data_IF_468312448053
#
_entry.id   IF_468312448053
#
_cell.length_a   1.000
_cell.length_b   1.000
_cell.length_c   1.000
_cell.angle_alpha   90.00
_cell.angle_beta   90.00
_cell.angle_gamma   90.00
#
_symmetry.space_group_name_H-M   'P 1'
#
loop_
_entity.id
_entity.type
_entity.pdbx_description
1 polymer ?
#
# COMPACT_ATOMS: atom_id res chain seq x y z
N UNK A 1 -9.62 -25.74 -1.03
CA UNK A 1 -10.81 -25.07 -1.25
C UNK A 1 -10.53 -23.78 -2.41
N UNK A 2 -11.35 -23.76 -3.08
CA UNK A 2 -11.39 -23.23 -4.29
C UNK A 2 -11.33 -21.80 -4.78
N UNK A 3 -10.39 -20.75 -4.88
CA UNK A 3 -10.58 -19.64 -5.37
C UNK A 3 -10.92 -19.24 -6.88
N UNK A 4 -11.68 -18.36 -7.39
CA UNK A 4 -11.19 -17.86 -8.66
C UNK A 4 -10.60 -16.99 -8.85
N UNK A 5 -9.59 -16.73 -9.80
CA UNK A 5 -8.47 -15.68 -10.00
C UNK A 5 -9.40 -14.90 -10.95
N UNK A 6 -9.30 -13.54 -11.05
CA UNK A 6 -10.06 -12.60 -11.96
C UNK A 6 -9.58 -11.47 -12.16
N UNK A 7 -9.80 -10.98 -13.44
CA UNK A 7 -9.26 -9.69 -14.11
C UNK A 7 -10.26 -8.62 -14.20
N UNK A 8 -10.12 -7.85 -13.64
CA UNK A 8 -10.96 -6.25 -13.99
C UNK A 8 -10.13 -4.97 -14.90
N UNK A 9 -10.25 -5.27 -16.48
CA UNK A 9 -9.61 -3.91 -17.38
C UNK A 9 -10.92 -2.81 -17.32
N UNK A 10 -10.03 -1.70 -17.38
CA UNK A 10 -10.82 -0.44 -17.52
C UNK A 10 -9.50 0.34 -18.24
N UNK A 11 -10.24 1.18 -19.54
CA UNK A 11 -9.03 1.77 -19.92
C UNK A 11 -8.01 1.56 -20.53
N UNK A 12 -7.48 0.54 -20.69
CA UNK A 12 -6.52 -0.62 -21.31
C UNK A 12 -5.43 -0.59 -19.98
N UNK A 13 -6.13 -0.33 -18.66
CA UNK A 13 -4.79 -0.80 -17.48
C UNK A 13 -6.03 -2.06 -16.86
N UNK A 14 -5.00 -3.03 -16.15
CA UNK A 14 -5.58 -4.59 -15.23
C UNK A 14 -5.37 -4.25 -13.81
N UNK A 15 -6.49 -4.93 -13.40
CA UNK A 15 -6.62 -5.35 -11.78
C UNK A 15 -7.09 -6.54 -11.47
N UNK A 16 -5.82 -7.33 -11.14
CA UNK A 16 -6.02 -8.72 -10.40
C UNK A 16 -6.61 -9.20 -9.09
N UNK A 17 -7.71 -10.03 -8.98
CA UNK A 17 -7.73 -10.15 -7.80
C UNK A 17 -8.23 -11.89 -7.90
N UNK A 18 -8.49 -12.48 -6.09
CA UNK A 18 -8.57 -13.79 -5.89
C UNK A 18 -10.40 -13.92 -5.00
N UNK A 19 -11.03 -14.20 -5.52
CA UNK A 19 -12.10 -14.57 -4.66
C UNK A 19 -12.71 -15.69 -4.52
N UNK A 20 -13.49 -16.50 -3.47
CA UNK A 20 -14.43 -17.83 -3.19
C UNK A 20 -15.56 -17.16 -4.14
N UNK A 21 -16.17 -15.84 -4.42
CA UNK A 21 -17.28 -16.20 -4.57
C UNK A 21 -17.02 -14.41 -6.17
N UNK A 22 -16.92 -15.22 -6.95
CA UNK A 22 -16.63 -13.86 -7.95
C UNK A 22 -18.32 -12.87 -7.91
N UNK A 23 -19.23 -13.76 -8.26
CA UNK A 23 -20.38 -13.06 -8.61
C UNK A 23 -20.78 -12.08 -7.33
N UNK A 24 -20.34 -12.32 -5.81
CA UNK A 24 -20.69 -11.37 -4.98
C UNK A 24 -19.46 -10.28 -5.04
N UNK A 25 -18.52 -10.92 -4.98
CA UNK A 25 -17.14 -10.11 -4.97
C UNK A 25 -17.48 -8.98 -6.11
N UNK A 26 -17.68 -9.29 -7.32
CA UNK A 26 -18.30 -8.14 -8.46
C UNK A 26 -19.71 -6.92 -7.82
N UNK A 27 -20.52 -7.59 -7.00
CA UNK A 27 -20.96 -6.54 -6.41
C UNK A 27 -20.53 -5.65 -5.18
N UNK A 28 -19.79 -6.05 -4.28
CA UNK A 28 -18.84 -5.60 -3.53
C UNK A 28 -17.49 -4.19 -4.15
N UNK A 29 -16.98 -4.80 -5.42
CA UNK A 29 -16.44 -3.26 -5.97
C UNK A 29 -17.39 -2.29 -6.77
N UNK A 30 -18.61 -2.58 -7.06
CA UNK A 30 -19.21 -2.14 -7.51
C UNK A 30 -19.80 -1.12 -6.29
N UNK A 31 -20.29 -1.37 -5.62
CA UNK A 31 -20.40 -0.72 -3.96
C UNK A 31 -19.41 0.10 -3.62
N UNK A 32 -18.35 -0.18 -3.54
CA UNK A 32 -17.10 0.21 -3.08
C UNK A 32 -16.45 1.20 -4.34
N UNK A 33 -16.59 1.16 -5.73
CA UNK A 33 -16.59 2.03 -6.09
C UNK A 33 -17.36 3.29 -6.13
N UNK A 34 -18.31 3.36 -5.69
CA UNK A 34 -19.15 4.53 -5.14
C UNK A 34 -19.26 4.93 -3.89
N UNK A 35 -18.91 4.28 -2.85
CA UNK A 35 -18.96 4.64 -1.50
C UNK A 35 -17.90 5.37 -1.15
N UNK A 36 -18.44 6.37 -0.92
CA UNK A 36 -17.12 7.93 -0.46
C UNK A 36 -16.47 7.45 1.19
N UNK A 37 -17.52 6.67 2.05
CA UNK A 37 -16.98 6.22 2.78
C UNK A 37 -15.46 4.72 2.96
N UNK A 38 -15.92 4.39 2.14
CA UNK A 38 -14.91 3.07 1.68
C UNK A 38 -13.55 3.71 1.99
N UNK A 39 -12.74 3.38 2.77
CA UNK A 39 -10.97 3.51 2.77
C UNK A 39 -10.84 3.21 1.53
N UNK A 40 -10.85 2.72 0.87
CA UNK A 40 -9.90 2.80 -0.06
C UNK A 40 -10.54 3.08 -1.76
N UNK A 41 -11.63 4.35 -1.12
CA UNK A 41 -12.40 5.07 -2.27
C UNK A 41 -11.57 5.72 -3.24
N UNK A 42 -10.59 6.26 -2.61
CA UNK A 42 -9.38 7.17 -3.67
C UNK A 42 -8.58 6.42 -3.95
N UNK A 43 -8.56 5.12 -3.79
CA UNK A 43 -7.21 4.12 -4.61
C UNK A 43 -7.28 4.16 -5.87
N UNK A 44 -6.16 4.05 -6.85
CA UNK A 44 -6.05 4.45 -8.33
C UNK A 44 -7.15 3.36 -8.96
N UNK A 45 -7.21 2.06 -8.64
CA UNK A 45 -8.25 1.07 -8.87
C UNK A 45 -9.67 2.00 -8.88
N UNK A 46 -10.21 2.42 -8.06
CA UNK A 46 -11.90 3.23 -7.58
C UNK A 46 -11.78 4.26 -8.53
N UNK A 47 -10.66 4.97 -8.53
CA UNK A 47 -10.58 6.36 -9.47
C UNK A 47 -10.74 6.34 -10.96
N UNK A 48 -9.68 5.47 -11.01
CA UNK A 48 -9.51 5.04 -12.66
C UNK A 48 -11.27 4.49 -13.27
N UNK A 49 -11.61 3.99 -12.22
CA UNK A 49 -13.22 3.16 -12.72
C UNK A 49 -14.42 4.46 -13.03
N UNK A 50 -14.36 5.08 -12.16
CA UNK A 50 -15.19 6.15 -12.20
C UNK A 50 -14.72 7.47 -13.07
N UNK A 51 -13.39 7.78 -13.68
CA UNK A 51 -13.19 8.86 -14.23
C UNK A 51 -13.22 7.94 -15.82
N UNK A 52 -13.47 6.74 -16.19
CA UNK A 52 -13.36 6.05 -17.31
C UNK A 52 -15.19 5.54 -17.89
N UNK A 53 -16.16 6.02 -17.68
CA UNK A 53 -17.34 6.02 -17.36
C UNK A 53 -18.13 5.18 -16.53
N UNK A 54 -17.51 5.07 -15.32
CA UNK A 54 -18.01 3.95 -14.22
C UNK A 54 -17.87 2.49 -14.58
N UNK A 55 -18.05 2.27 -13.36
CA UNK A 55 -18.37 0.28 -12.92
C UNK A 55 -18.97 -0.30 -14.63
N UNK A 56 -19.61 -0.20 -14.76
CA UNK A 56 -20.66 -0.66 -16.38
C UNK A 56 -19.54 -0.74 -17.86
N UNK A 57 -18.86 0.24 -17.50
CA UNK A 57 -17.74 0.08 -18.54
C UNK A 57 -16.20 -1.14 -17.93
N UNK A 58 -16.44 -1.46 -16.90
CA UNK A 58 -15.48 -2.61 -16.59
C UNK A 58 -15.74 -4.22 -17.12
N UNK A 59 -14.53 -4.53 -17.42
CA UNK A 59 -14.86 -5.55 -18.09
C UNK A 59 -14.19 -6.71 -17.55
N UNK A 60 -14.70 -7.81 -16.89
CA UNK A 60 -14.58 -8.83 -15.67
C UNK A 60 -14.39 -9.89 -16.33
N UNK A 61 -13.38 -10.61 -16.30
CA UNK A 61 -13.35 -11.90 -16.67
C UNK A 61 -12.64 -13.02 -15.99
N UNK A 62 -12.75 -14.34 -15.50
CA UNK A 62 -11.72 -15.11 -14.91
C UNK A 62 -10.77 -15.71 -15.53
N UNK A 63 -9.59 -15.67 -14.66
CA UNK A 63 -8.55 -15.93 -15.26
C UNK A 63 -8.14 -17.47 -15.06
N UNK A 64 -8.38 -17.99 -13.99
CA UNK A 64 -8.18 -18.86 -13.53
C UNK A 64 -9.09 -19.68 -12.08
N UNK A 65 -9.73 -20.73 -12.37
CA UNK A 65 -9.97 -21.67 -11.16
C UNK A 65 -9.14 -21.97 -10.27
N UNK A 66 -8.65 -21.95 -8.92
CA UNK A 66 -6.96 -22.17 -8.65
C UNK A 66 -7.58 -23.04 -6.88
N UNK A 67 -7.54 -24.49 -6.92
CA UNK A 67 -7.71 -25.30 -5.74
C UNK A 67 -6.27 -25.21 -5.09
N UNK A 68 -6.39 -24.62 -3.85
CA UNK A 68 -5.70 -24.39 -2.71
C UNK A 68 -6.03 -24.74 -1.04
N UNK A 69 -5.43 -25.20 -0.31
CA UNK A 69 -5.07 -25.73 0.95
C UNK A 69 -5.89 -24.30 2.13
N UNK A 70 -4.68 -23.09 1.49
CA UNK A 70 -4.48 -22.16 2.36
C UNK A 70 -5.01 -20.87 1.30
N UNK A 71 -6.01 -19.62 1.81
CA UNK A 71 -5.77 -18.63 1.63
C UNK A 71 -4.50 -17.68 0.80
N UNK A 72 -3.31 -18.02 1.52
CA UNK A 72 -1.95 -17.52 1.48
C UNK A 72 -1.50 -18.48 -0.02
N UNK A 73 -2.14 -19.41 -0.40
CA UNK A 73 -1.49 -19.80 -1.86
C UNK A 73 -1.99 -19.28 -2.47
N UNK A 74 -3.77 -18.80 -2.88
CA UNK A 74 -4.50 -18.10 -3.61
C UNK A 74 -3.79 -16.86 -3.86
N UNK A 75 -3.43 -15.92 -2.60
CA UNK A 75 -2.92 -14.69 -2.38
C UNK A 75 -1.20 -14.94 -3.30
N UNK A 76 -0.92 -15.91 -3.56
CA UNK A 76 0.92 -16.26 -4.24
C UNK A 76 0.26 -15.98 -5.59
N UNK A 77 -0.94 -16.86 -5.73
CA UNK A 77 -1.35 -17.24 -7.29
C UNK A 77 -2.19 -15.98 -7.85
N UNK A 78 -2.68 -14.56 -7.14
CA UNK A 78 -3.07 -13.95 -7.79
C UNK A 78 -1.65 -13.08 -8.05
N UNK A 79 -0.89 -12.83 -7.13
CA UNK A 79 0.35 -11.74 -7.24
C UNK A 79 1.31 -12.72 -8.41
N UNK A 80 1.04 -13.94 -8.63
CA UNK A 80 1.40 -14.32 -9.80
C UNK A 80 1.37 -13.62 -11.34
N UNK A 81 -0.64 -13.71 -11.18
CA UNK A 81 -0.83 -12.96 -12.15
C UNK A 81 -1.24 -12.04 -12.13
N UNK A 82 -1.09 -11.33 -11.22
CA UNK A 82 -0.44 -9.71 -11.22
C UNK A 82 0.28 -9.49 -11.99
N UNK A 83 1.65 -9.69 -12.18
CA UNK A 83 2.95 -9.78 -12.63
C UNK A 83 3.26 -10.06 -13.91
N UNK A 84 2.26 -11.29 -13.91
CA UNK A 84 2.32 -11.97 -15.57
C UNK A 84 1.23 -10.59 -16.46
N UNK A 85 0.16 -9.97 -16.22
CA UNK A 85 -0.80 -9.25 -16.96
C UNK A 85 -0.24 -7.71 -16.51
N UNK A 86 0.95 -7.48 -15.85
CA UNK A 86 1.73 -6.54 -15.26
C UNK A 86 0.41 -5.33 -15.16
N UNK A 87 -0.46 -5.78 -13.95
CA UNK A 87 -1.56 -4.90 -13.71
C UNK A 87 -1.32 -3.66 -13.00
N UNK A 88 -1.47 -2.79 -13.45
CA UNK A 88 -1.56 -1.73 -12.99
C UNK A 88 -2.53 -0.90 -12.09
N UNK A 89 -3.16 -1.30 -11.62
CA UNK A 89 -4.94 -1.09 -11.09
C UNK A 89 -4.16 -1.49 -9.67
N UNK A 90 -3.76 -2.56 -8.91
CA UNK A 90 -3.17 -3.29 -8.03
C UNK A 90 -2.67 -1.87 -7.34
N UNK A 91 -3.17 -1.46 -6.78
CA UNK A 91 -2.30 -0.16 -5.22
C UNK A 91 -0.84 -1.18 -4.35
N UNK A 92 -1.62 -2.61 -4.35
CA UNK A 92 -0.17 -3.44 -3.54
C UNK A 92 -0.67 -4.45 -3.56
N UNK A 93 0.65 -5.44 -3.88
CA UNK A 93 1.40 -7.08 -3.61
C UNK A 93 0.35 -7.61 -3.00
N UNK A 94 -0.28 -8.69 -3.86
CA UNK A 94 -1.20 -9.61 -2.54
C UNK A 94 -0.31 -10.80 -2.30
N UNK A 95 0.66 -10.35 -2.91
CA UNK A 95 1.90 -11.99 -2.11
C UNK A 95 3.46 -11.23 -1.97
N UNK A 96 3.93 -11.02 -0.88
CA UNK A 96 5.31 -11.10 -0.88
C UNK A 96 6.03 -12.14 -0.21
N UNK A 97 7.24 -12.78 -0.61
CA UNK A 97 8.06 -13.79 -0.15
C UNK A 97 8.50 -13.22 1.06
N UNK A 98 9.12 -14.28 2.04
CA UNK A 98 10.10 -13.94 3.43
C UNK A 98 11.21 -13.49 2.30
N UNK A 99 11.68 -14.16 1.07
CA UNK A 99 12.82 -13.42 0.93
C UNK A 99 12.72 -11.71 0.47
N UNK A 100 11.58 -11.47 -0.62
CA UNK A 100 11.05 -10.49 -0.73
C UNK A 100 11.27 -9.48 0.35
N UNK A 101 10.63 -9.48 1.26
CA UNK A 101 10.44 -9.23 2.67
C UNK A 101 12.00 -9.03 3.40
N UNK A 102 12.77 -9.89 3.42
CA UNK A 102 14.37 -9.79 4.30
C UNK A 102 14.82 -8.77 3.06
N UNK A 103 15.37 -8.77 1.87
CA UNK A 103 15.96 -7.69 1.13
C UNK A 103 15.28 -6.79 1.08
N UNK A 104 13.78 -6.69 1.12
CA UNK A 104 12.94 -5.06 1.10
C UNK A 104 13.76 -4.42 2.82
N UNK A 105 13.80 -4.97 3.53
CA UNK A 105 13.82 -4.81 5.14
C UNK A 105 15.24 -4.23 5.39
N UNK A 106 16.36 -4.96 4.25
CA UNK A 106 17.56 -4.64 4.13
C UNK A 106 17.83 -3.48 3.51
N UNK A 107 17.14 -3.07 2.44
CA UNK A 107 17.38 -2.00 1.33
C UNK A 107 16.77 -0.97 2.35
N UNK A 108 15.45 -1.21 3.22
CA UNK A 108 14.88 0.30 3.54
C UNK A 108 16.11 0.31 4.86
N UNK A 109 17.05 -0.74 6.24
CA UNK A 109 17.85 0.06 6.47
C UNK A 109 18.75 0.49 6.46
N UNK A 110 19.39 0.07 4.97
CA UNK A 110 20.86 0.54 4.20
C UNK A 110 20.70 2.36 3.84
N UNK A 111 19.28 2.14 3.11
CA UNK A 111 18.72 3.68 2.94
C UNK A 111 18.83 4.74 4.22
N UNK A 112 18.58 4.18 5.22
CA UNK A 112 18.24 4.86 6.64
C UNK A 112 19.22 5.24 7.27
N UNK A 113 20.59 4.16 7.24
CA UNK A 113 21.82 4.98 7.35
C UNK A 113 22.51 5.55 6.91
N UNK A 114 22.37 5.72 5.58
CA UNK A 114 23.05 6.78 4.61
C UNK A 114 22.06 8.31 4.62
N UNK A 115 20.90 8.18 5.41
CA UNK A 115 20.96 9.61 5.87
C UNK A 115 21.42 10.73 6.84
N UNK A 116 21.90 11.98 5.77
CA UNK A 116 22.79 13.11 6.91
C UNK A 116 22.23 13.13 8.07
N UNK A 117 23.35 13.17 9.14
CA UNK A 117 22.92 13.77 10.67
C UNK A 117 22.51 15.26 10.45
N UNK A 118 21.60 15.61 11.16
CA UNK A 118 21.36 16.98 11.01
C UNK A 118 21.56 17.63 12.64
N UNK A 119 22.44 18.42 12.78
CA UNK A 119 22.84 19.26 14.42
C UNK A 119 22.10 20.11 14.49
N UNK A 120 21.11 19.79 15.68
CA UNK A 120 20.53 20.84 16.34
C UNK A 120 21.24 21.65 17.33
N UNK A 121 20.37 23.19 17.27
CA UNK A 121 21.45 24.31 18.51
C UNK A 121 21.00 23.27 19.89
N UNK A 122 20.20 22.17 20.02
CA UNK A 122 20.25 21.73 21.92
C UNK A 122 21.98 20.69 21.99
N UNK A 123 22.57 20.62 20.86
CA UNK A 123 24.15 20.15 20.62
C UNK A 123 23.94 18.74 19.85
N UNK A 124 22.34 18.22 20.15
CA UNK A 124 22.06 16.67 19.34
C UNK A 124 21.91 16.32 18.34
N UNK A 125 22.80 15.02 17.40
CA UNK A 125 22.44 14.83 16.64
C UNK A 125 20.80 14.11 16.34
N UNK A 126 20.74 14.13 14.85
CA UNK A 126 19.14 13.75 14.70
C UNK A 126 19.13 13.35 13.13
N UNK A 127 18.74 12.09 12.25
CA UNK A 127 17.92 12.20 11.15
C UNK A 127 16.88 12.73 10.67
N UNK A 128 16.97 13.48 9.92
CA UNK A 128 16.16 13.79 9.18
C UNK A 128 14.14 13.65 9.62
N UNK A 129 14.26 12.17 9.24
CA UNK A 129 12.69 11.06 9.65
C UNK A 129 12.70 11.32 10.91
N UNK A 130 14.03 11.25 12.33
CA UNK A 130 13.46 11.59 13.32
C UNK A 130 13.66 12.75 14.08
N UNK A 131 13.11 13.99 13.66
CA UNK A 131 13.06 14.73 13.98
C UNK A 131 11.62 15.42 15.41
N UNK A 132 10.56 14.63 14.82
CA UNK A 132 9.77 14.76 15.73
C UNK A 132 9.97 14.25 16.74
N UNK A 133 10.80 12.96 17.26
CA UNK A 133 11.58 12.24 18.41
C UNK A 133 12.38 12.93 18.96
N UNK A 134 13.35 13.58 17.99
CA UNK A 134 14.28 14.99 18.57
C UNK A 134 13.84 15.48 19.65
N UNK A 135 12.43 15.99 18.87
CA UNK A 135 11.37 17.63 19.23
C UNK A 135 11.11 16.98 20.99
N UNK A 136 11.40 15.45 21.35
CA UNK A 136 10.61 15.57 22.41
C UNK A 136 11.35 14.82 23.20
N UNK A 137 12.78 15.13 23.05
CA UNK A 137 13.45 14.48 23.95
C UNK A 137 13.93 16.28 25.16
N UNK A 138 14.23 15.07 26.18
CA UNK A 138 14.19 15.97 27.21
C UNK A 138 15.24 17.18 27.16
N UNK A 139 16.88 16.80 26.90
CA UNK A 139 17.97 17.35 26.15
C UNK A 139 17.32 18.66 25.41
N UNK A 140 15.95 18.33 24.71
CA UNK A 140 15.49 19.54 23.30
C UNK A 140 14.40 20.25 24.33
N UNK A 141 13.66 19.49 25.16
CA UNK A 141 12.92 20.71 25.54
C UNK A 141 13.67 21.38 26.88
N UNK A 142 15.02 20.74 27.21
CA UNK A 142 15.46 21.56 28.50
C UNK A 142 15.75 22.86 28.07
N UNK A 143 16.26 22.72 26.69
CA UNK A 143 17.59 23.48 25.65
C UNK A 143 16.12 24.92 25.28
N UNK A 144 15.25 24.71 25.16
CA UNK A 144 14.23 25.54 24.71
C UNK A 144 13.54 26.08 26.02
N UNK A 145 13.01 25.51 27.16
CA UNK A 145 13.14 26.40 28.42
C UNK A 145 14.35 27.05 28.76
N UNK A 146 15.72 26.85 28.72
CA UNK A 146 16.66 27.75 29.13
C UNK A 146 16.91 28.50 28.32
N UNK A 147 16.38 28.96 27.36
CA UNK A 147 16.45 29.56 26.00
C UNK A 147 15.12 30.70 26.33
N UNK A 148 13.61 30.20 26.65
CA UNK A 148 12.89 31.41 26.33
C UNK A 148 12.73 32.56 27.43
N UNK A 149 13.60 31.66 28.68
CA UNK A 149 13.73 33.21 29.53
C UNK A 149 14.78 34.12 29.63
N UNK A 150 15.50 34.81 28.03
CA UNK A 150 16.35 35.54 28.10
C UNK A 150 15.67 36.77 27.04
N UNK A 151 14.14 36.95 27.41
CA UNK A 151 13.61 38.24 26.15
C UNK A 151 12.56 38.66 27.55
N UNK A 152 13.53 39.16 28.47
CA UNK A 152 12.97 40.68 28.94
C UNK A 152 13.93 41.85 28.79
#
# INVERSE_FOLDING_TARGET
MIYTIYKISIAGEDYIGSTRDLKQRKREHKSNCYNPKYKAYNCKFYTTIRNNGGWDCCEITPVEEFECETRRQAECREEHWRREYKALLNSQQAYTSVEERTNNQKKYSYSRKEQPYIICDCGSKYQIGNKGQHLKTKRHQEFISSNSVSVE
#
